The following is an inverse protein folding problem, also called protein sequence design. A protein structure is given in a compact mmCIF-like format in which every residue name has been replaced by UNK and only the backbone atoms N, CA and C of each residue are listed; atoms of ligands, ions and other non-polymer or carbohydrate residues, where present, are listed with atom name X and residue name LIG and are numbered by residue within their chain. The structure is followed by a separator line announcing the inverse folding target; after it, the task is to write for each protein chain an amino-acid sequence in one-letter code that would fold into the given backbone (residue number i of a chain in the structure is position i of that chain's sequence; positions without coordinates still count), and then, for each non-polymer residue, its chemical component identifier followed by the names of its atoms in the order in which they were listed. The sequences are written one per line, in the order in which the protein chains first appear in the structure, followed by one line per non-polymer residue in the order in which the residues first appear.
data_IF_630319494194
#
_entry.id   IF_630319494194
#
_cell.length_a   1.000
_cell.length_b   1.000
_cell.length_c   1.000
_cell.angle_alpha   90.00
_cell.angle_beta   90.00
_cell.angle_gamma   90.00
#
_symmetry.space_group_name_H-M   'P 1'
#
loop_
_entity.id
_entity.type
_entity.pdbx_description
1 polymer ?
#
# COMPACT_ATOMS: atom_id res chain seq x y z
N UNK A 1 -0.38 -32.79 -7.75
CA UNK A 1 -0.43 -31.67 -8.66
C UNK A 1 -0.51 -30.55 -7.86
N UNK A 2 -0.08 -29.79 -7.09
CA UNK A 2 -0.29 -28.51 -6.28
C UNK A 2 -1.40 -27.64 -7.03
N UNK A 3 -2.15 -26.67 -6.29
CA UNK A 3 -3.00 -25.72 -6.92
C UNK A 3 -1.87 -24.86 -7.54
N UNK A 4 -0.94 -24.07 -7.51
CA UNK A 4 -0.17 -23.47 -8.04
C UNK A 4 0.43 -23.52 -9.65
N UNK A 5 -0.12 -25.05 -9.83
CA UNK A 5 -0.04 -25.43 -11.60
C UNK A 5 -0.81 -24.39 -12.39
N UNK A 6 -1.25 -23.57 -12.05
CA UNK A 6 -2.73 -22.61 -13.27
C UNK A 6 -2.54 -21.42 -13.09
N UNK A 7 -1.39 -20.61 -13.38
CA UNK A 7 -1.67 -19.17 -13.17
C UNK A 7 -2.60 -18.58 -14.16
N UNK A 8 -3.32 -17.66 -14.15
CA UNK A 8 -4.71 -16.91 -15.16
C UNK A 8 -2.76 -16.02 -16.43
N UNK A 9 -3.31 -16.42 -17.57
CA UNK A 9 -2.57 -16.10 -18.61
C UNK A 9 -3.38 -15.06 -19.57
N UNK A 10 -2.56 -14.41 -20.28
CA UNK A 10 -3.47 -13.47 -21.01
C UNK A 10 -2.85 -13.61 -22.41
N UNK A 11 -3.33 -14.55 -23.39
CA UNK A 11 -2.91 -14.32 -24.47
C UNK A 11 -1.74 -15.32 -24.31
N UNK A 12 -1.99 -16.51 -23.67
CA UNK A 12 -0.98 -17.13 -23.13
C UNK A 12 0.16 -17.14 -22.81
N UNK A 13 0.16 -15.73 -22.38
CA UNK A 13 1.67 -15.14 -21.84
C UNK A 13 1.57 -15.06 -20.01
N UNK A 14 1.96 -15.24 -19.08
CA UNK A 14 2.43 -15.03 -17.73
C UNK A 14 2.18 -13.73 -17.70
N UNK A 15 1.56 -13.77 -16.32
CA UNK A 15 1.73 -11.62 -15.98
C UNK A 15 2.01 -12.42 -14.58
N UNK A 16 2.11 -10.90 -13.90
CA UNK A 16 1.82 -10.98 -12.00
C UNK A 16 1.52 -9.22 -12.14
N UNK A 17 0.67 -9.15 -11.05
CA UNK A 17 0.41 -7.72 -10.63
C UNK A 17 1.27 -7.03 -9.81
N UNK A 18 2.05 -5.95 -10.40
CA UNK A 18 2.57 -5.08 -8.66
C UNK A 18 1.75 -4.33 -8.35
N UNK A 19 1.74 -4.02 -6.69
CA UNK A 19 0.84 -2.74 -6.32
C UNK A 19 1.43 -2.40 -5.32
N UNK A 20 1.39 -0.93 -5.37
CA UNK A 20 1.87 -0.38 -3.97
C UNK A 20 1.01 -0.55 -2.97
N UNK A 21 1.35 0.16 -1.85
CA UNK A 21 0.70 0.04 -0.74
C UNK A 21 1.75 1.07 0.60
N UNK A 22 1.00 2.08 1.33
CA UNK A 22 1.76 3.19 2.05
C UNK A 22 1.61 2.90 3.31
N UNK A 23 2.19 1.99 4.68
CA UNK A 23 1.50 2.57 5.80
C UNK A 23 2.42 3.69 6.72
N UNK A 24 1.82 4.97 6.77
CA UNK A 24 1.75 6.06 7.29
C UNK A 24 1.63 5.97 8.80
N UNK A 25 0.97 5.11 9.60
CA UNK A 25 0.99 4.82 11.15
C UNK A 25 0.68 3.49 11.41
N UNK A 26 1.53 2.81 12.41
CA UNK A 26 1.62 1.78 12.88
C UNK A 26 0.42 1.46 14.15
N UNK A 27 0.42 2.50 15.08
CA UNK A 27 -0.90 2.35 16.36
C UNK A 27 -1.11 3.98 16.17
N UNK A 28 -2.71 4.36 15.68
CA UNK A 28 -3.89 3.58 15.04
C UNK A 28 -2.64 2.97 13.61
N UNK A 29 -3.17 1.64 13.16
CA UNK A 29 -2.38 1.44 11.85
C UNK A 29 -3.37 1.58 11.06
N UNK A 30 -2.15 1.95 9.63
CA UNK A 30 -3.20 3.19 8.66
C UNK A 30 -2.95 2.61 7.95
N UNK A 31 -3.36 2.12 6.38
CA UNK A 31 -3.08 1.44 5.56
C UNK A 31 -3.73 2.07 4.34
N UNK A 32 -2.65 2.60 3.22
CA UNK A 32 -3.21 3.22 2.27
C UNK A 32 -2.67 2.68 1.13
N UNK A 33 -3.83 2.43 -0.70
CA UNK A 33 -3.49 1.61 -1.57
C UNK A 33 -3.30 2.50 -2.90
N UNK A 34 -1.91 1.93 -3.34
CA UNK A 34 -2.32 2.86 -5.07
C UNK A 34 -2.97 2.23 -5.73
N UNK A 35 -3.90 2.93 -6.17
CA UNK A 35 -4.28 2.43 -7.63
C UNK A 35 -5.96 3.07 -8.55
N UNK A 36 -6.43 4.18 -7.48
CA UNK A 36 -7.48 4.40 -6.52
C UNK A 36 -8.05 5.34 -7.25
N UNK A 37 -7.61 6.53 -8.13
CA UNK A 37 -8.12 7.56 -8.86
C UNK A 37 -7.39 7.85 -10.34
N UNK A 38 -6.19 7.08 -10.28
CA UNK A 38 -5.73 6.67 -11.92
C UNK A 38 -6.26 5.44 -12.76
N UNK A 39 -6.90 4.39 -12.12
CA UNK A 39 -7.07 3.07 -12.77
C UNK A 39 -5.86 2.78 -13.44
N UNK A 40 -4.69 2.46 -12.76
CA UNK A 40 -3.71 2.24 -13.50
C UNK A 40 -3.38 0.88 -12.46
N UNK A 41 -3.61 -0.11 -13.37
CA UNK A 41 -2.41 -1.02 -12.85
C UNK A 41 -1.05 -1.86 -13.19
N UNK A 42 -0.15 -2.30 -12.53
CA UNK A 42 1.39 -2.43 -12.97
C UNK A 42 1.19 -4.39 -13.02
N UNK A 43 0.89 -4.59 -14.86
CA UNK A 43 1.05 -5.78 -14.80
C UNK A 43 2.73 -6.01 -15.79
N UNK A 44 2.70 -6.76 -14.80
CA UNK A 44 4.33 -7.23 -15.73
C UNK A 44 4.40 -8.57 -16.39
N UNK A 45 4.94 -9.14 -17.56
CA UNK A 45 4.39 -9.88 -18.55
C UNK A 45 5.79 -10.66 -18.50
N UNK A 46 5.72 -11.92 -18.74
CA UNK A 46 7.23 -12.82 -19.47
C UNK A 46 6.80 -12.73 -20.76
N UNK A 47 8.12 -12.69 -21.38
CA UNK A 47 8.73 -12.49 -22.77
C UNK A 47 8.44 -13.19 -23.58
N UNK A 48 7.92 -14.38 -23.16
CA UNK A 48 7.70 -15.50 -23.84
C UNK A 48 6.27 -16.55 -23.18
N UNK A 49 5.60 -17.55 -24.72
CA UNK A 49 4.09 -18.04 -24.09
C UNK A 49 4.43 -19.41 -23.21
N UNK A 50 3.54 -19.15 -22.20
CA UNK A 50 3.37 -19.61 -21.42
C UNK A 50 3.52 -21.59 -21.69
N UNK A 51 4.46 -22.39 -21.01
CA UNK A 51 4.31 -23.72 -21.52
C UNK A 51 4.74 -24.75 -19.86
N UNK A 52 4.15 -25.89 -19.97
CA UNK A 52 4.91 -27.15 -18.78
C UNK A 52 6.43 -27.46 -19.34
N UNK A 53 6.49 -27.63 -20.78
CA UNK A 53 7.41 -28.28 -21.51
C UNK A 53 8.77 -27.90 -21.66
N UNK A 54 9.21 -26.51 -20.97
CA UNK A 54 10.09 -25.44 -20.74
C UNK A 54 10.46 -24.92 -19.84
N UNK A 55 11.17 -24.90 -19.13
CA UNK A 55 11.07 -23.62 -17.86
C UNK A 55 12.14 -22.87 -18.26
N UNK A 56 12.76 -22.35 -19.25
CA UNK A 56 13.50 -21.07 -19.39
C UNK A 56 12.52 -19.82 -18.78
N UNK A 57 13.47 -19.22 -18.13
CA UNK A 57 12.72 -17.84 -17.37
C UNK A 57 11.83 -16.99 -17.90
N UNK A 58 12.30 -16.58 -19.13
CA UNK A 58 11.41 -16.25 -20.05
C UNK A 58 10.22 -16.69 -20.47
N UNK A 59 10.26 -17.42 -19.79
CA UNK A 59 8.50 -18.24 -19.32
C UNK A 59 7.93 -18.24 -18.45
N UNK A 60 8.41 -18.03 -17.28
CA UNK A 60 7.86 -18.86 -16.24
C UNK A 60 8.30 -17.28 -14.89
N UNK A 61 9.19 -16.23 -15.30
CA UNK A 61 9.77 -15.48 -14.07
C UNK A 61 8.72 -14.15 -15.43
N UNK A 62 8.31 -13.37 -13.88
CA UNK A 62 7.83 -11.75 -14.59
C UNK A 62 8.62 -10.76 -14.40
N UNK A 63 9.84 -10.86 -13.84
CA UNK A 63 10.57 -9.99 -13.39
C UNK A 63 11.04 -9.20 -14.26
N UNK A 64 11.19 -7.51 -14.35
CA UNK A 64 11.20 -7.02 -15.49
C UNK A 64 12.78 -6.93 -15.87
N UNK A 65 13.67 -6.88 -14.97
CA UNK A 65 15.10 -7.54 -15.08
C UNK A 65 15.59 -8.41 -15.84
N UNK A 66 14.65 -9.08 -15.49
CA UNK A 66 15.35 -10.79 -16.12
C UNK A 66 14.44 -10.53 -17.89
N UNK A 67 13.29 -10.32 -18.05
CA UNK A 67 12.15 -10.16 -19.54
C UNK A 67 13.09 -8.87 -20.58
N UNK A 68 13.94 -7.78 -19.86
CA UNK A 68 14.36 -6.70 -20.34
C UNK A 68 15.72 -7.22 -21.66
N UNK A 69 16.06 -8.66 -20.82
CA UNK A 69 17.63 -8.91 -21.84
C UNK A 69 17.04 -9.16 -22.87
N UNK A 70 15.49 -10.19 -22.64
CA UNK A 70 15.42 -10.59 -24.11
C UNK A 70 14.40 -9.69 -25.03
N UNK A 71 13.89 -8.55 -24.64
CA UNK A 71 13.38 -7.74 -25.20
C UNK A 71 14.72 -7.09 -26.19
N UNK A 72 15.28 -6.62 -25.69
CA UNK A 72 16.50 -5.98 -25.66
C UNK A 72 16.66 -7.20 -27.03
N UNK A 73 17.56 -8.08 -26.80
CA UNK A 73 18.14 -9.04 -27.80
C UNK A 73 16.54 -9.11 -29.39
N UNK A 74 15.70 -9.00 -28.86
CA UNK A 74 14.07 -8.92 -29.59
C UNK A 74 14.71 -7.50 -31.00
N UNK A 75 14.51 -6.33 -30.18
CA UNK A 75 15.00 -5.16 -30.72
C UNK A 75 16.00 -5.29 -31.74
N UNK A 76 17.13 -6.18 -31.15
CA UNK A 76 18.91 -5.69 -31.97
C UNK A 76 18.37 -6.37 -33.07
N UNK A 77 17.91 -8.19 -32.86
CA UNK A 77 17.45 -8.74 -34.08
C UNK A 77 16.54 -7.99 -35.30
N UNK A 78 15.62 -7.31 -34.64
CA UNK A 78 14.64 -6.31 -35.38
C UNK A 78 15.48 -5.13 -36.46
N UNK A 79 16.36 -4.68 -35.92
CA UNK A 79 17.09 -3.68 -36.40
C UNK A 79 18.10 -4.21 -37.43
N UNK A 80 18.54 -5.33 -37.16
CA UNK A 80 19.50 -5.88 -37.99
C UNK A 80 18.67 -6.29 -39.53
N UNK A 81 17.42 -7.52 -39.17
CA UNK A 81 16.75 -7.40 -40.07
C UNK A 81 16.19 -6.32 -41.36
N UNK A 82 16.19 -4.96 -40.90
CA UNK A 82 15.50 -3.93 -41.95
C UNK A 82 14.08 -4.58 -42.03
N UNK A 83 13.40 -5.00 -41.00
CA UNK A 83 12.03 -5.06 -40.86
C UNK A 83 11.44 -4.03 -41.05
N UNK A 84 10.22 -3.89 -41.66
CA UNK A 84 9.41 -2.52 -41.87
C UNK A 84 8.90 -2.04 -40.53
N UNK A 85 8.95 -1.10 -40.16
CA UNK A 85 8.43 -0.52 -38.93
C UNK A 85 6.47 -1.33 -38.39
N UNK A 86 6.23 -1.18 -40.13
CA UNK A 86 4.70 -1.53 -40.10
C UNK A 86 4.37 -3.16 -39.18
N UNK A 87 5.00 -3.88 -40.26
CA UNK A 87 5.22 -5.06 -40.08
C UNK A 87 5.55 -6.00 -38.44
N UNK A 88 6.27 -5.43 -38.11
CA UNK A 88 6.61 -5.30 -36.89
C UNK A 88 5.22 -5.12 -35.74
N UNK A 89 4.36 -4.42 -35.96
CA UNK A 89 3.18 -4.00 -35.00
C UNK A 89 2.07 -4.81 -34.80
N UNK A 90 2.11 -6.20 -36.17
CA UNK A 90 1.44 -7.08 -35.65
C UNK A 90 1.82 -8.50 -34.63
N UNK A 91 3.59 -8.39 -34.06
CA UNK A 91 4.39 -8.99 -33.78
C UNK A 91 4.64 -8.54 -32.55
N UNK A 92 3.72 -7.42 -32.09
CA UNK A 92 4.17 -6.59 -30.48
C UNK A 92 3.95 -7.75 -29.34
N UNK A 93 4.96 -7.83 -28.48
CA UNK A 93 4.63 -8.60 -27.52
C UNK A 93 3.48 -8.16 -26.82
N UNK A 94 2.77 -8.76 -25.65
CA UNK A 94 1.56 -8.77 -25.20
C UNK A 94 2.41 -7.28 -24.10
N UNK A 95 3.93 -7.63 -23.69
CA UNK A 95 4.75 -6.67 -22.87
C UNK A 95 4.10 -5.56 -23.46
N UNK A 96 4.46 -4.97 -24.80
CA UNK A 96 4.17 -3.88 -25.59
C UNK A 96 3.31 -3.68 -25.80
N UNK A 97 2.04 -3.79 -25.76
CA UNK A 97 0.96 -3.32 -25.36
C UNK A 97 0.29 -2.05 -24.41
N UNK A 98 0.82 -2.40 -23.79
CA UNK A 98 0.72 -1.35 -22.48
C UNK A 98 -0.84 -1.48 -21.77
N UNK A 99 -0.97 -2.50 -21.23
CA UNK A 99 -1.95 -3.08 -20.23
C UNK A 99 -2.35 -2.11 -19.33
N UNK A 100 -3.66 -2.03 -18.82
CA UNK A 100 -4.36 -0.79 -17.96
C UNK A 100 -5.74 -1.76 -17.62
N UNK A 101 -5.95 -1.50 -16.63
CA UNK A 101 -7.12 -1.60 -15.62
C UNK A 101 -8.21 -2.39 -16.97
N UNK A 102 -8.45 -1.69 -17.92
CA UNK A 102 -9.57 -1.23 -18.70
C UNK A 102 -9.16 -2.57 -19.72
N UNK A 103 -7.95 -2.71 -20.34
CA UNK A 103 -7.87 -3.90 -21.26
C UNK A 103 -7.91 -5.41 -20.44
N UNK A 104 -7.31 -4.98 -18.85
CA UNK A 104 -7.35 -6.03 -18.27
C UNK A 104 -8.95 -6.83 -18.14
N UNK A 105 -9.79 -5.55 -17.53
CA UNK A 105 -11.23 -5.86 -17.24
C UNK A 105 -11.75 -6.19 -18.83
N UNK A 106 -11.51 -5.43 -20.21
CA UNK A 106 -12.04 -6.40 -20.91
C UNK A 106 -12.01 -7.95 -21.25
N UNK A 107 -10.57 -7.95 -21.05
CA UNK A 107 -9.98 -9.34 -21.17
C UNK A 107 -10.38 -10.55 -20.31
N UNK A 108 -11.08 -9.97 -19.34
CA UNK A 108 -11.65 -10.77 -17.92
C UNK A 108 -12.85 -11.17 -18.02
N UNK A 109 -13.79 -9.75 -19.20
CA UNK A 109 -14.99 -10.17 -19.78
C UNK A 109 -15.37 -10.95 -20.62
N UNK A 110 -14.28 -10.74 -21.71
CA UNK A 110 -14.15 -11.75 -22.54
C UNK A 110 -13.58 -13.27 -22.33
N UNK A 111 -13.92 -13.61 -21.07
CA UNK A 111 -13.50 -14.88 -20.39
C UNK A 111 -14.89 -15.06 -20.14
N UNK A 112 -15.77 -14.84 -19.73
CA UNK A 112 -16.88 -14.43 -19.04
C UNK A 112 -17.40 -14.04 -17.85
N UNK A 113 -16.52 -13.47 -16.98
CA UNK A 113 -16.53 -12.18 -15.69
C UNK A 113 -17.61 -11.57 -16.31
N UNK A 114 -18.53 -10.84 -15.45
CA UNK A 114 -19.64 -9.70 -15.50
C UNK A 114 -19.19 -8.32 -15.17
N UNK A 115 -19.85 -7.09 -15.18
CA UNK A 115 -19.58 -6.05 -14.67
C UNK A 115 -17.69 -5.74 -14.93
N UNK A 116 -16.99 -5.23 -13.82
CA UNK A 116 -15.72 -4.49 -13.98
C UNK A 116 -14.55 -5.24 -13.06
N UNK A 117 -14.29 -6.79 -13.82
CA UNK A 117 -14.03 -8.26 -12.45
C UNK A 117 -12.33 -7.45 -11.58
N UNK A 118 -11.53 -7.01 -12.34
CA UNK A 118 -10.55 -6.41 -11.59
C UNK A 118 -11.20 -5.33 -10.44
N UNK A 119 -12.21 -4.49 -10.50
CA UNK A 119 -12.05 -3.89 -8.99
C UNK A 119 -13.58 -4.60 -8.50
N UNK A 120 -14.33 -5.30 -8.74
CA UNK A 120 -15.53 -5.95 -8.38
C UNK A 120 -14.89 -7.48 -7.36
N UNK A 121 -13.70 -7.91 -8.19
CA UNK A 121 -13.36 -9.28 -8.03
C UNK A 121 -12.13 -9.46 -7.06
N UNK A 122 -11.34 -8.58 -7.65
CA UNK A 122 -9.69 -8.87 -7.70
C UNK A 122 -8.90 -7.69 -6.59
N UNK A 123 -9.45 -6.44 -7.13
CA UNK A 123 -8.75 -5.46 -5.85
C UNK A 123 -9.18 -5.95 -4.21
N UNK A 124 -10.91 -6.06 -4.24
CA UNK A 124 -11.18 -6.47 -2.88
C UNK A 124 -10.42 -7.45 -2.21
N UNK A 125 -10.16 -8.59 -2.89
CA UNK A 125 -9.38 -9.55 -2.31
C UNK A 125 -8.05 -9.21 -1.72
N UNK A 126 -6.77 -8.79 -3.41
CA UNK A 126 -5.91 -8.01 -2.82
C UNK A 126 -5.75 -7.22 -1.74
N UNK A 127 -6.74 -6.10 -1.37
CA UNK A 127 -6.64 -5.33 -0.45
C UNK A 127 -6.89 -6.09 0.92
N UNK A 128 -7.49 -7.13 1.04
CA UNK A 128 -7.97 -7.98 2.39
C UNK A 128 -6.87 -8.47 2.70
N UNK A 129 -6.24 -9.16 1.24
CA UNK A 129 -5.09 -9.85 1.69
C UNK A 129 -3.34 -9.25 2.59
N UNK A 130 -3.86 -7.93 1.64
CA UNK A 130 -2.39 -7.11 2.02
C UNK A 130 -2.87 -6.45 3.79
N UNK A 131 -3.96 -6.36 4.19
CA UNK A 131 -4.74 -5.63 5.59
C UNK A 131 -4.42 -6.67 6.71
N UNK A 132 -4.67 -7.90 5.99
CA UNK A 132 -4.65 -9.14 7.07
C UNK A 132 -3.17 -9.14 7.25
N UNK A 133 -2.04 -9.19 6.00
CA UNK A 133 -0.58 -9.30 6.05
C UNK A 133 -0.03 -8.23 7.29
N UNK A 134 -0.43 -6.78 6.71
CA UNK A 134 0.00 -6.14 8.02
C UNK A 134 -0.41 -6.30 9.20
N UNK A 135 -1.78 -6.65 9.70
CA UNK A 135 -2.75 -6.79 10.95
C UNK A 135 -1.40 -7.74 11.54
N UNK A 136 -1.18 -8.56 10.98
CA UNK A 136 -0.64 -9.93 11.56
C UNK A 136 0.93 -9.61 12.04
N UNK A 137 1.40 -8.67 10.89
CA UNK A 137 2.56 -8.33 11.00
C UNK A 137 2.96 -7.34 12.32
N UNK A 138 1.95 -6.20 12.39
CA UNK A 138 1.67 -5.10 13.07
C UNK A 138 2.37 -5.24 14.86
N UNK A 139 2.26 -6.52 15.27
CA UNK A 139 2.94 -6.12 16.85
C UNK A 139 4.30 -6.49 16.76
N UNK A 140 5.02 -6.96 15.66
CA UNK A 140 6.05 -6.89 15.25
C UNK A 140 6.75 -5.22 15.09
N UNK A 141 5.99 -5.17 14.37
CA UNK A 141 6.73 -3.52 13.66
C UNK A 141 7.06 -2.68 14.11
N UNK A 142 8.40 -1.76 14.38
CA UNK A 142 8.33 -0.77 14.71
C UNK A 142 7.67 0.64 15.28
N UNK A 143 6.69 0.53 16.50
CA UNK A 143 6.16 1.70 16.47
C UNK A 143 7.24 3.14 16.89
N UNK A 144 7.53 3.97 15.93
CA UNK A 144 8.15 5.10 15.61
C UNK A 144 7.08 6.30 15.18
N UNK A 145 7.21 7.54 16.12
CA UNK A 145 6.12 8.87 15.33
C UNK A 145 7.37 8.76 13.65
N UNK A 146 6.32 10.00 13.30
CA UNK A 146 6.96 10.59 11.72
C UNK A 146 7.52 9.20 10.99
N UNK A 147 7.47 7.92 11.29
CA UNK A 147 7.48 7.38 10.15
C UNK A 147 6.48 6.96 9.13
N UNK A 148 6.92 6.33 8.06
CA UNK A 148 6.38 5.69 7.06
C UNK A 148 7.08 5.09 6.11
N UNK A 149 6.07 3.67 5.98
CA UNK A 149 6.86 2.87 4.14
C UNK A 149 6.29 2.65 3.57
N UNK A 150 6.86 2.56 2.05
CA UNK A 150 6.08 2.41 1.65
C UNK A 150 6.68 0.88 0.75
N UNK A 151 5.70 0.17 0.64
CA UNK A 151 6.37 -1.19 0.03
C UNK A 151 5.21 -1.41 -1.27
N UNK A 152 5.74 -2.81 -2.02
CA UNK A 152 5.04 -3.07 -3.02
C UNK A 152 5.33 -4.69 -2.89
N UNK A 153 4.13 -5.02 -3.53
CA UNK A 153 3.34 -6.65 -3.17
C UNK A 153 3.18 -6.89 -4.57
N UNK A 154 3.75 -8.34 -4.89
CA UNK A 154 3.90 -9.06 -6.16
C UNK A 154 2.45 -10.40 -5.89
N UNK A 155 1.54 -10.09 -6.65
CA UNK A 155 -0.16 -10.71 -6.71
C UNK A 155 0.24 -11.68 -7.83
N UNK A 156 0.40 -13.12 -7.81
CA UNK A 156 -0.56 -14.38 -9.23
C UNK A 156 -1.94 -14.06 -9.42
N UNK A 157 -2.26 -13.92 -10.24
CA UNK A 157 -3.69 -14.00 -10.28
C UNK A 157 -3.99 -15.73 -10.97
N UNK A 158 -4.90 -16.83 -10.15
CA UNK A 158 -5.36 -18.38 -10.94
C UNK A 158 -6.21 -18.12 -11.56
N UNK A 159 -6.53 -19.08 -12.11
CA UNK A 159 -7.89 -19.54 -13.43
C UNK A 159 -9.03 -19.30 -12.75
N UNK A 160 -9.35 -19.44 -11.64
CA UNK A 160 -10.23 -18.74 -10.66
C UNK A 160 -10.70 -17.95 -10.28
N UNK A 161 -10.05 -16.60 -10.46
CA UNK A 161 -9.69 -15.00 -10.52
C UNK A 161 -9.32 -15.19 -8.83
N UNK A 162 -8.85 -16.55 -7.96
CA UNK A 162 -8.00 -15.78 -7.25
C UNK A 162 -6.93 -15.46 -6.83
N UNK A 163 -6.28 -14.67 -5.94
CA UNK A 163 -5.36 -13.90 -5.67
C UNK A 163 -4.28 -14.16 -5.04
N UNK A 164 -2.65 -14.56 -5.32
CA UNK A 164 -1.79 -14.93 -4.47
C UNK A 164 -0.81 -14.38 -4.33
N UNK A 165 -0.57 -14.09 -2.88
CA UNK A 165 0.46 -12.97 -2.99
C UNK A 165 1.46 -13.87 -2.74
N UNK A 166 2.82 -12.99 -3.61
CA UNK A 166 4.01 -13.61 -4.09
C UNK A 166 4.86 -13.51 -3.40
N UNK A 167 4.65 -11.97 -3.23
CA UNK A 167 6.56 -11.39 -2.44
C UNK A 167 5.88 -10.14 -1.69
N UNK A 168 6.63 -9.59 -0.99
CA UNK A 168 6.09 -8.35 -0.57
C UNK A 168 7.89 -7.78 -0.63
N UNK A 169 7.81 -6.78 -1.43
CA UNK A 169 9.07 -5.72 -1.29
C UNK A 169 9.03 -4.33 -0.18
N UNK A 170 10.13 -4.35 0.50
CA UNK A 170 10.54 -3.19 0.76
C UNK A 170 10.82 -1.61 0.49
N UNK A 171 12.15 -2.30 -0.71
CA UNK A 171 12.50 -1.13 -1.26
C UNK A 171 11.99 -1.20 -2.73
N UNK A 172 12.05 0.05 -3.13
CA UNK A 172 11.22 0.41 -3.89
C UNK A 172 12.39 0.74 -4.76
N UNK A 173 12.79 -0.79 -5.75
CA UNK A 173 13.25 -0.52 -7.18
C UNK A 173 12.64 -0.11 -8.40
N UNK A 174 12.37 1.23 -8.14
CA UNK A 174 12.15 2.29 -9.37
C UNK A 174 13.72 2.20 -10.58
N UNK A 175 13.68 0.75 -11.02
CA UNK A 175 14.07 1.33 -12.26
C UNK A 175 13.51 1.92 -13.63
N UNK A 176 13.92 2.62 -13.69
CA UNK A 176 13.57 3.46 -14.84
C UNK A 176 13.70 2.65 -16.22
N UNK A 177 12.91 1.61 -16.68
CA UNK A 177 13.02 0.86 -17.68
C UNK A 177 12.74 2.07 -19.03
N UNK A 178 13.01 1.70 -20.71
CA UNK A 178 12.37 2.39 -21.72
C UNK A 178 11.18 1.93 -22.00
N UNK A 179 10.11 1.58 -21.02
CA UNK A 179 9.01 1.44 -20.96
C UNK A 179 8.13 2.81 -20.51
N UNK A 180 7.83 3.46 -21.38
CA UNK A 180 6.73 4.59 -20.85
C UNK A 180 5.51 4.46 -19.91
N UNK A 181 4.94 3.66 -19.46
CA UNK A 181 4.28 2.70 -18.41
C UNK A 181 4.74 3.08 -17.04
N UNK A 182 5.67 2.74 -17.06
CA UNK A 182 6.76 2.81 -15.47
C UNK A 182 7.38 3.75 -15.43
N UNK A 183 7.45 4.81 -16.67
CA UNK A 183 8.01 6.08 -15.90
C UNK A 183 6.96 6.70 -15.62
N UNK A 184 5.99 6.66 -15.91
CA UNK A 184 4.78 7.31 -15.52
C UNK A 184 4.05 6.95 -13.77
N UNK A 185 4.11 5.71 -14.50
CA UNK A 185 3.28 5.14 -12.71
C UNK A 185 4.52 5.48 -11.60
N UNK A 186 5.11 5.31 -11.74
CA UNK A 186 6.86 5.75 -10.52
C UNK A 186 7.17 7.14 -10.14
N UNK A 187 6.60 8.22 -11.07
CA UNK A 187 6.57 9.31 -11.11
C UNK A 187 4.91 9.68 -9.83
N UNK A 188 3.67 9.10 -10.71
CA UNK A 188 2.67 9.45 -10.18
C UNK A 188 2.37 8.47 -8.55
N UNK A 189 2.87 7.57 -8.34
CA UNK A 189 3.52 6.95 -7.16
C UNK A 189 3.91 8.01 -6.08
N UNK A 190 5.39 8.41 -6.46
CA UNK A 190 6.19 9.55 -5.73
C UNK A 190 5.67 10.90 -5.99
N UNK A 191 4.89 11.22 -6.74
CA UNK A 191 3.57 12.44 -5.92
C UNK A 191 2.80 12.08 -5.26
N UNK A 192 2.18 11.11 -5.72
CA UNK A 192 1.05 10.77 -4.44
C UNK A 192 1.50 10.52 -3.46
N UNK A 193 3.07 10.13 -3.01
CA UNK A 193 3.32 9.87 -1.86
C UNK A 193 3.85 10.76 -1.25
N UNK A 194 3.78 12.04 -1.60
CA UNK A 194 4.92 13.37 -1.15
C UNK A 194 3.04 14.61 -1.02
N UNK A 195 2.31 14.29 -1.33
CA UNK A 195 1.29 14.36 -0.83
C UNK A 195 0.44 13.88 0.40
N UNK A 196 0.60 12.63 0.39
CA UNK A 196 0.27 11.74 1.93
C UNK A 196 0.97 12.06 3.07
N UNK A 197 2.45 12.12 2.97
CA UNK A 197 3.33 12.28 4.08
C UNK A 197 3.28 13.79 4.60
N UNK A 198 3.76 15.27 3.19
CA UNK A 198 3.29 16.27 3.71
C UNK A 198 2.15 17.03 4.22
N UNK A 199 1.37 16.85 3.40
CA UNK A 199 0.10 17.11 2.98
C UNK A 199 -1.39 17.05 4.31
N UNK A 200 -1.44 15.80 4.41
CA UNK A 200 -2.54 15.26 4.92
C UNK A 200 -1.83 15.40 6.40
N UNK A 201 -1.31 15.39 7.37
CA UNK A 201 -1.32 15.99 8.54
C UNK A 201 -1.14 17.29 8.60
N UNK A 202 -1.15 18.11 7.40
CA UNK A 202 -1.80 19.75 7.99
C UNK A 202 -2.94 19.59 7.45
N UNK A 203 -4.06 19.04 6.43
CA UNK A 203 -5.36 19.04 5.97
C UNK A 203 -5.22 17.70 5.89
N UNK A 204 -6.71 16.82 6.58
CA UNK A 204 -7.26 15.82 6.54
C UNK A 204 -7.39 15.54 5.39
N UNK A 205 -8.15 16.90 4.61
CA UNK A 205 -8.93 16.47 3.31
C UNK A 205 -8.41 16.72 2.19
N UNK A 206 -7.10 17.14 1.83
CA UNK A 206 -6.37 17.37 1.29
C UNK A 206 -6.31 16.03 0.08
N UNK A 207 -6.06 16.28 -1.44
CA UNK A 207 -6.07 15.64 -2.69
C UNK A 207 -4.82 14.13 -1.89
N UNK A 208 -4.88 13.11 -1.96
CA UNK A 208 -3.83 11.99 -1.72
C UNK A 208 -3.54 11.89 -2.95
N UNK A 209 -3.62 11.99 -4.27
CA UNK A 209 -3.60 11.74 -5.41
C UNK A 209 -3.65 10.41 -5.36
N UNK A 210 -2.79 9.33 -6.20
CA UNK A 210 -3.88 7.53 -6.14
C UNK A 210 -3.63 6.93 -5.02
N UNK A 211 -3.31 7.07 -3.87
CA UNK A 211 -3.35 6.64 -2.81
C UNK A 211 -4.84 7.07 -1.84
N UNK A 212 -5.76 5.65 -2.08
CA UNK A 212 -6.96 5.44 -1.14
C UNK A 212 -6.62 4.84 -0.22
N UNK A 213 -7.66 5.29 0.80
CA UNK A 213 -7.74 4.86 2.62
C UNK A 213 -8.38 3.44 2.32
N UNK A 214 -7.31 2.31 3.00
CA UNK A 214 -8.00 0.96 2.86
C UNK A 214 -8.48 0.62 4.24
N UNK A 215 -7.39 0.66 5.20
CA UNK A 215 -7.78 0.37 6.38
C UNK A 215 -7.11 1.58 7.75
N UNK A 216 -8.05 1.54 8.68
CA UNK A 216 -7.85 2.64 9.63
C UNK A 216 -8.25 2.09 10.65
N UNK A 217 -7.03 1.53 11.62
CA UNK A 217 -7.45 0.78 12.89
C UNK A 217 -8.56 1.30 13.47
N UNK A 218 -9.45 0.96 14.33
CA UNK A 218 -10.16 2.21 15.45
C UNK A 218 -9.69 1.77 16.77
N UNK A 219 -9.32 2.85 17.47
CA UNK A 219 -8.62 2.31 19.24
C UNK A 219 -9.56 3.50 19.51
N UNK A 220 -10.41 2.50 20.59
CA UNK A 220 -11.45 3.29 21.27
C UNK A 220 -10.62 4.06 22.75
N UNK A 221 -11.52 4.88 23.10
CA UNK A 221 -10.44 6.17 23.66
C UNK A 221 -10.52 5.38 25.01
N UNK A 222 -11.25 4.35 25.25
CA UNK A 222 -11.66 3.81 26.63
C UNK A 222 -11.21 2.25 26.41
N UNK A 223 -9.95 1.97 27.31
CA UNK A 223 -9.58 0.59 26.96
C UNK A 223 -10.11 0.52 28.94
N UNK A 224 -11.34 -1.14 29.12
CA UNK A 224 -11.51 -1.52 29.91
C UNK A 224 -9.75 -1.96 30.83
N UNK A 225 -9.13 -1.18 32.00
CA UNK A 225 -8.51 -1.51 33.06
C UNK A 225 -9.00 -2.80 33.38
N UNK A 226 -8.69 -3.61 32.89
CA UNK A 226 -8.91 -5.13 33.82
C UNK A 226 -7.99 -5.20 35.06
N UNK A 227 -8.56 -4.64 36.00
CA UNK A 227 -7.56 -4.27 36.92
C UNK A 227 -6.32 -5.23 37.64
N UNK A 228 -5.32 -5.16 37.59
CA UNK A 228 -4.79 -5.31 38.91
C UNK A 228 -4.87 -4.17 39.86
N UNK A 229 -4.82 -4.43 41.04
CA UNK A 229 -5.80 -3.54 42.38
C UNK A 229 -4.47 -2.20 42.21
N UNK A 230 -4.73 -1.58 42.10
CA UNK A 230 -3.78 0.15 41.64
C UNK A 230 -4.79 0.63 43.25
N UNK A 231 -4.04 0.40 44.68
CA UNK A 231 -4.46 1.67 45.34
C UNK A 231 -3.55 2.91 45.21
N UNK A 232 -4.26 3.86 45.03
CA UNK A 232 -3.41 5.34 45.09
C UNK A 232 -4.09 6.30 46.34
N UNK A 233 -2.98 6.29 47.50
CA UNK A 233 -2.98 6.90 48.25
C UNK A 233 -2.48 8.13 48.56
N UNK A 234 -3.00 9.48 48.48
CA UNK A 234 -2.26 10.62 48.19
C UNK A 234 -2.82 11.56 48.94
N UNK A 235 -1.76 12.16 49.60
CA UNK A 235 -2.03 13.70 50.94
C UNK A 235 -2.07 15.23 50.29
N UNK A 236 -2.85 16.22 50.42
CA UNK A 236 -2.91 17.00 49.29
C UNK A 236 -2.03 17.88 50.60
N UNK A 237 -1.04 18.51 49.25
CA UNK A 237 0.05 19.35 49.48
C UNK A 237 -0.44 20.60 49.24
N UNK A 238 -0.36 21.60 49.97
CA UNK A 238 -0.67 23.08 50.08
C UNK A 238 0.80 23.72 48.77
N UNK A 239 0.68 24.29 47.80
CA UNK A 239 1.35 24.48 47.15
C UNK A 239 2.53 25.87 47.39
N UNK A 240 1.49 27.27 48.68
CA UNK A 240 2.18 27.94 48.68
C UNK A 240 2.03 28.41 50.47
N UNK A 241 3.11 28.57 51.12
CA UNK A 241 2.96 29.49 52.30
C UNK A 241 3.02 30.76 51.80
N UNK A 242 1.93 31.09 52.02
CA UNK A 242 2.13 33.05 51.30
C UNK A 242 2.54 33.95 52.75
N UNK A 243 3.38 34.17 52.28
CA UNK A 243 4.50 35.50 53.34
C UNK A 243 3.58 36.39 53.04
N UNK A 244 3.67 37.26 53.97
CA UNK A 244 2.43 38.89 53.77
C UNK A 244 3.38 39.68 53.07
N UNK A 245 2.33 39.99 52.83
CA UNK A 245 2.28 41.61 51.38
C UNK A 245 2.63 42.66 52.28
N UNK A 246 4.04 43.18 51.17
CA UNK A 246 4.00 44.79 51.36
C UNK A 246 4.22 45.49 50.06
N UNK A 247 3.62 46.69 49.94
CA UNK A 247 3.24 47.36 48.69
C UNK A 247 3.88 47.90 47.32
N UNK A 248 3.53 48.29 46.06
CA UNK A 248 3.48 48.77 45.39
C UNK A 248 5.29 49.27 44.74
N UNK A 249 5.09 49.01 43.52
CA UNK A 249 5.13 50.45 42.50
C UNK A 249 4.97 49.87 41.02
N UNK A 250 5.10 50.49 40.06
CA UNK A 250 4.46 50.84 38.64
C UNK A 250 5.22 50.45 37.83
N UNK A 251 4.71 49.90 36.69
CA UNK A 251 4.80 50.81 35.29
C UNK A 251 5.31 49.80 33.83
N UNK A 252 4.46 48.94 32.89
CA UNK A 252 5.59 49.77 31.66
C UNK A 252 5.22 47.95 30.62
N UNK A 253 4.39 48.07 29.82
CA UNK A 253 4.00 46.94 28.70
C UNK A 253 5.85 46.60 27.29
N UNK A 254 6.03 45.59 27.21
CA UNK A 254 6.40 45.51 25.97
C UNK A 254 6.52 43.77 25.52
N UNK A 255 5.78 43.53 24.62
CA UNK A 255 6.29 42.21 23.68
C UNK A 255 5.83 40.26 24.05
N UNK A 256 4.61 40.25 23.24
CA UNK A 256 4.19 39.15 22.10
C UNK A 256 4.33 37.67 22.69
N UNK A 257 3.26 37.01 22.26
CA UNK A 257 3.18 35.48 23.42
C UNK A 257 3.87 34.81 22.19
N UNK A 258 5.08 34.07 22.69
CA UNK A 258 5.61 32.94 21.92
C UNK A 258 6.95 32.42 22.97
N UNK A 259 6.15 31.54 23.98
CA UNK A 259 6.37 30.62 24.86
C UNK A 259 6.14 30.23 25.52
N UNK A 260 5.35 29.11 25.91
CA UNK A 260 5.00 27.85 25.88
C UNK A 260 5.25 26.44 26.08
N UNK A 261 6.66 26.29 26.13
CA UNK A 261 7.34 24.50 26.18
C UNK A 261 6.35 24.08 27.39
N UNK A 262 5.61 23.32 26.27
CA UNK A 262 4.84 22.05 27.33
C UNK A 262 6.20 21.43 27.88
N UNK A 263 6.43 21.19 29.02
CA UNK A 263 6.43 19.95 29.88
C UNK A 263 7.15 18.56 29.04
N UNK A 264 8.24 18.03 29.58
CA UNK A 264 8.10 16.47 28.82
C UNK A 264 6.99 15.60 29.27
N UNK A 265 6.61 14.91 28.70
CA UNK A 265 6.16 13.74 28.65
C UNK A 265 7.14 13.08 28.77
N UNK A 266 7.05 12.24 30.43
CA UNK A 266 8.08 11.00 30.64
C UNK A 266 7.58 9.94 29.44
N UNK A 267 8.44 8.94 29.00
CA UNK A 267 7.25 7.77 28.41
C UNK A 267 6.97 7.04 29.49
N UNK A 268 5.50 6.43 29.05
CA UNK A 268 4.86 5.60 29.40
C UNK A 268 5.65 4.06 29.47
N UNK A 269 5.73 3.32 30.61
CA UNK A 269 6.21 2.17 30.65
C UNK A 269 5.78 0.89 29.02
N UNK A 270 6.72 0.39 28.45
CA UNK A 270 6.19 -0.69 27.46
C UNK A 270 5.15 -1.79 28.43
N UNK A 271 3.82 -1.53 27.78
CA UNK A 271 2.82 -2.64 28.34
C UNK A 271 2.83 -3.89 26.88
N UNK A 272 3.68 -4.92 27.56
CA UNK A 272 3.39 -6.14 26.29
C UNK A 272 1.69 -6.38 26.50
N UNK A 273 0.97 -5.92 25.53
CA UNK A 273 -0.26 -6.16 25.45
C UNK A 273 -0.77 -7.52 25.01
N UNK A 274 -0.74 -8.55 25.89
CA UNK A 274 -1.46 -9.84 25.05
C UNK A 274 -3.47 -10.05 25.42
N UNK A 275 -3.83 -9.53 24.17
CA UNK A 275 -5.38 -10.16 23.93
C UNK A 275 -5.34 -9.28 22.21
N UNK A 276 -5.85 -10.15 21.51
CA UNK A 276 -5.64 -9.80 19.91
C UNK A 276 -6.85 -9.01 19.34
N UNK A 277 -6.58 -7.81 19.29
CA UNK A 277 -7.51 -7.05 18.97
C UNK A 277 -7.87 -6.64 17.20
N UNK A 278 -6.71 -7.51 16.28
CA UNK A 278 -6.55 -7.04 15.26
C UNK A 278 -7.51 -7.76 14.11
N UNK A 279 -7.78 -8.52 14.58
CA UNK A 279 -8.78 -9.31 13.68
C UNK A 279 -10.23 -8.86 13.68
N UNK A 280 -10.75 -8.62 14.42
CA UNK A 280 -12.06 -8.27 15.53
C UNK A 280 -12.67 -7.02 14.60
N UNK A 281 -11.42 -6.23 14.20
CA UNK A 281 -11.53 -5.01 13.75
C UNK A 281 -11.85 -5.05 12.32
N UNK A 282 -10.98 -6.07 11.71
CA UNK A 282 -10.43 -5.84 10.45
C UNK A 282 -12.39 -6.74 9.81
N UNK A 283 -12.61 -7.74 10.81
CA UNK A 283 -14.06 -8.07 10.15
C UNK A 283 -15.19 -7.56 10.19
N UNK A 284 -15.04 -6.69 10.99
CA UNK A 284 -16.44 -5.50 11.40
C UNK A 284 -16.13 -4.46 10.09
N UNK A 285 -14.67 -4.22 9.99
CA UNK A 285 -14.60 -2.89 8.81
C UNK A 285 -14.91 -3.69 7.30
N UNK A 286 -14.91 -5.01 6.99
CA UNK A 286 -15.24 -5.80 6.08
C UNK A 286 -16.41 -5.74 6.07
N UNK A 287 -17.34 -6.24 7.07
CA UNK A 287 -18.16 -6.42 7.06
C UNK A 287 -19.26 -5.01 6.86
N UNK A 288 -18.78 -3.60 7.23
CA UNK A 288 -19.52 -2.08 7.09
C UNK A 288 -18.86 -1.80 5.62
N UNK A 289 -18.02 -2.16 4.91
CA UNK A 289 -17.75 -2.13 3.38
C UNK A 289 -18.48 -2.84 2.52
N UNK A 290 -19.14 -3.82 2.94
CA UNK A 290 -20.08 -5.16 1.66
C UNK A 290 -20.95 -4.72 1.68
N UNK A 291 -21.80 -4.08 3.13
CA UNK A 291 -22.93 -3.11 3.30
C UNK A 291 -22.93 -1.91 2.72
N UNK A 292 -22.16 -1.17 2.35
CA UNK A 292 -22.08 0.23 1.66
C UNK A 292 -22.54 0.01 0.45
N UNK A 293 -21.51 -1.42 -0.26
CA UNK A 293 -22.10 -1.48 -1.47
C UNK A 293 -23.03 -2.02 -2.30
N UNK A 294 -23.60 -3.01 -1.35
CA UNK A 294 -25.05 -3.40 -1.69
C UNK A 294 -26.55 -2.22 -1.78
N UNK A 295 -26.67 -0.90 -1.65
CA UNK A 295 -27.46 -0.19 -1.51
C UNK A 295 -27.71 0.76 -2.62
#
# INVERSE_FOLDING_TARGET
MLPYERPLLIKETKFDIRLWYLVTSIFPLTIRLFNSASREVFLRFSSKQYTFSNYHEAIHICNIAVQEKYDDEKRRKQRRRQEDPEESASSRSVHDQGWDCEKLNEYLKSMGYESEPYYDLIYPKITEAIVLMILAAQNHMERRRCRFELYDADFMLVKDTSDWLIEINIILRMHLTSFRLTRRLYSNVLESLMKVIMDVPVNACVDTGDFSLVYKQDIPDFQPYLGLYLFVAGKSMTLHEQKPTSEKERRANICGPWSKQHRARTALPMILRSREPNVADLIDHLKAARCTAAN
#
